data_IF_240011825360
#
_entry.id   IF_240011825360
#
_cell.length_a   1.000
_cell.length_b   1.000
_cell.length_c   1.000
_cell.angle_alpha   90.00
_cell.angle_beta   90.00
_cell.angle_gamma   90.00
#
_symmetry.space_group_name_H-M   'P 1'
#
loop_
_entity.id
_entity.type
_entity.pdbx_description
1 polymer ?
#
# COMPACT_ATOMS: atom_id res chain seq x y z
N UNK A 1 -7.64 -12.51 -31.40
CA UNK A 1 -6.84 -11.91 -30.64
C UNK A 1 -7.49 -11.85 -28.97
N UNK A 2 -7.26 -13.05 -28.31
CA UNK A 2 -7.73 -13.06 -27.18
C UNK A 2 -6.89 -13.02 -26.18
N UNK A 3 -6.67 -11.66 -25.86
CA UNK A 3 -6.48 -11.25 -24.24
C UNK A 3 -7.26 -10.76 -23.48
N UNK A 4 -7.77 -11.80 -22.29
CA UNK A 4 -8.69 -11.38 -21.74
C UNK A 4 -8.33 -12.68 -20.58
N UNK A 5 -7.46 -13.02 -19.97
CA UNK A 5 -7.07 -13.64 -19.08
C UNK A 5 -7.37 -12.78 -17.40
N UNK A 6 -8.19 -13.22 -16.87
CA UNK A 6 -8.54 -11.80 -16.17
C UNK A 6 -7.41 -11.94 -14.78
N UNK A 7 -6.70 -10.97 -15.27
CA UNK A 7 -5.43 -10.28 -14.15
C UNK A 7 -6.15 -10.79 -12.62
N UNK A 8 -7.42 -10.38 -12.43
CA UNK A 8 -7.55 -10.55 -10.90
C UNK A 8 -7.66 -12.42 -10.44
N UNK A 9 -7.87 -13.12 -11.41
CA UNK A 9 -8.15 -14.69 -11.38
C UNK A 9 -6.93 -14.97 -11.30
N UNK A 10 -5.98 -15.00 -12.13
CA UNK A 10 -4.11 -15.24 -12.09
C UNK A 10 -3.54 -14.69 -11.04
N UNK A 11 -3.83 -13.32 -9.95
CA UNK A 11 -3.11 -12.95 -8.91
C UNK A 11 -3.84 -13.80 -7.52
N UNK A 12 -5.43 -14.23 -7.77
CA UNK A 12 -5.90 -14.98 -6.80
C UNK A 12 -5.00 -16.25 -6.97
N UNK A 13 -5.14 -16.83 -7.76
CA UNK A 13 -4.44 -18.02 -8.34
C UNK A 13 -2.94 -18.67 -7.27
N UNK A 14 -2.62 -17.62 -7.83
CA UNK A 14 -0.74 -17.30 -7.37
C UNK A 14 -0.84 -17.56 -5.76
N UNK A 15 -1.55 -16.38 -5.31
CA UNK A 15 -2.02 -16.27 -3.69
C UNK A 15 -2.01 -17.46 -3.05
N UNK A 16 -3.42 -18.22 -3.44
CA UNK A 16 -3.46 -19.35 -2.99
C UNK A 16 -2.76 -20.55 -3.00
N UNK A 17 -1.80 -20.51 -3.66
CA UNK A 17 -0.63 -21.30 -4.32
C UNK A 17 0.44 -20.78 -3.67
N UNK A 18 0.54 -19.64 -3.14
CA UNK A 18 1.69 -19.17 -2.11
C UNK A 18 1.45 -20.08 -0.71
N UNK A 19 0.06 -19.47 -0.53
CA UNK A 19 -0.20 -19.84 0.65
C UNK A 19 -0.37 -20.98 1.18
N UNK A 20 -0.69 -22.33 0.05
CA UNK A 20 -0.92 -23.87 0.37
C UNK A 20 0.67 -24.51 0.54
N UNK A 21 1.43 -23.60 -0.44
CA UNK A 21 2.83 -23.60 -0.43
C UNK A 21 3.78 -23.46 1.14
N UNK A 22 3.50 -22.36 1.63
CA UNK A 22 3.66 -22.28 3.46
C UNK A 22 3.35 -23.22 3.77
N UNK A 23 1.95 -23.69 4.15
CA UNK A 23 1.51 -24.53 4.92
C UNK A 23 1.93 -25.47 5.11
N UNK A 24 2.23 -26.36 3.06
CA UNK A 24 3.12 -27.69 3.19
C UNK A 24 4.64 -27.27 3.53
N UNK A 25 5.30 -26.21 3.59
CA UNK A 25 6.75 -25.71 3.96
C UNK A 25 7.30 -26.35 2.78
N UNK A 26 6.85 -26.28 1.35
CA UNK A 26 7.46 -26.65 0.00
C UNK A 26 8.43 -25.81 -0.31
N UNK A 27 9.45 -26.53 -0.83
CA UNK A 27 10.83 -26.06 -1.25
C UNK A 27 10.23 -24.83 -2.29
N UNK A 28 11.29 -23.98 -2.76
CA UNK A 28 10.89 -23.29 -4.12
C UNK A 28 11.47 -24.32 -5.71
N UNK A 29 11.66 -25.00 -5.53
CA UNK A 29 11.67 -26.20 -6.77
C UNK A 29 10.25 -27.23 -6.41
N UNK A 30 9.82 -27.42 -5.50
CA UNK A 30 8.81 -28.25 -5.44
C UNK A 30 7.44 -27.30 -5.78
N UNK A 31 7.61 -26.45 -5.19
CA UNK A 31 6.61 -25.44 -5.54
C UNK A 31 6.53 -24.76 -6.83
N UNK A 32 7.62 -24.79 -7.42
CA UNK A 32 7.36 -24.45 -9.28
C UNK A 32 6.60 -25.87 -9.56
N UNK A 33 7.21 -27.16 -9.57
CA UNK A 33 7.04 -28.16 -9.90
C UNK A 33 5.29 -28.45 -9.89
N UNK A 34 4.58 -28.29 -8.80
CA UNK A 34 3.20 -27.99 -8.43
C UNK A 34 2.46 -27.24 -9.66
N UNK A 35 3.23 -25.47 -9.27
CA UNK A 35 2.71 -24.57 -10.29
C UNK A 35 2.07 -25.17 -11.36
N UNK A 36 3.43 -25.70 -11.94
CA UNK A 36 3.37 -26.05 -13.71
C UNK A 36 1.98 -27.06 -13.87
N UNK A 37 2.23 -28.23 -13.38
CA UNK A 37 1.43 -28.86 -13.06
C UNK A 37 0.03 -28.86 -12.41
N UNK A 38 -0.42 -27.59 -12.18
CA UNK A 38 -1.53 -27.20 -11.38
C UNK A 38 -1.78 -26.19 -12.89
N UNK A 39 -1.32 -25.76 -13.70
CA UNK A 39 -1.65 -24.70 -15.23
C UNK A 39 -2.67 -26.23 -15.57
N UNK A 40 -3.97 -25.36 -16.45
CA UNK A 40 -4.80 -25.83 -17.26
C UNK A 40 -4.55 -25.31 -18.72
N UNK A 41 -5.32 -25.95 -19.66
CA UNK A 41 -5.83 -25.81 -21.09
C UNK A 41 -4.80 -24.79 -21.43
N UNK A 42 -4.96 -23.70 -21.99
CA UNK A 42 -4.23 -22.59 -22.76
C UNK A 42 -3.05 -22.42 -21.79
N UNK A 43 -3.35 -21.81 -20.39
CA UNK A 43 -1.94 -21.79 -19.62
C UNK A 43 -0.79 -22.54 -19.55
N UNK A 44 -1.16 -23.99 -20.05
CA UNK A 44 -0.34 -25.51 -19.64
C UNK A 44 0.72 -24.98 -21.15
N UNK A 45 -0.09 -25.27 -22.21
CA UNK A 45 0.12 -24.49 -23.46
C UNK A 45 1.61 -23.20 -23.54
N UNK A 46 0.74 -22.46 -22.89
CA UNK A 46 1.82 -21.15 -23.16
C UNK A 46 3.01 -21.70 -22.59
N UNK A 47 3.06 -21.58 -21.26
CA UNK A 47 4.05 -22.24 -20.64
C UNK A 47 5.31 -23.47 -21.06
N UNK A 48 4.72 -24.23 -21.67
CA UNK A 48 5.55 -25.15 -22.72
C UNK A 48 6.05 -24.69 -23.34
N UNK A 49 5.35 -23.46 -24.32
CA UNK A 49 6.34 -22.76 -24.98
C UNK A 49 7.31 -21.76 -24.50
N UNK A 50 7.07 -20.99 -23.50
CA UNK A 50 7.88 -20.14 -22.56
C UNK A 50 9.07 -20.74 -22.17
N UNK A 51 8.85 -22.01 -21.32
CA UNK A 51 10.00 -22.70 -20.90
C UNK A 51 10.68 -23.66 -21.84
N UNK A 52 10.67 -23.51 -22.76
CA UNK A 52 11.40 -23.87 -23.98
C UNK A 52 12.50 -22.65 -24.45
N UNK A 53 12.60 -21.35 -24.13
CA UNK A 53 12.72 -20.70 -24.19
C UNK A 53 14.46 -20.47 -23.24
N UNK A 54 14.40 -21.08 -22.34
CA UNK A 54 15.03 -21.02 -21.43
C UNK A 54 15.97 -21.94 -21.18
N UNK A 55 17.48 -21.98 -22.06
CA UNK A 55 18.71 -22.36 -21.66
C UNK A 55 18.92 -23.50 -20.62
N UNK A 56 18.90 -22.86 -19.52
CA UNK A 56 18.77 -24.09 -17.93
C UNK A 56 17.70 -24.38 -16.89
N UNK A 57 18.42 -24.74 -16.31
CA UNK A 57 17.06 -24.43 -15.04
C UNK A 57 16.03 -23.88 -14.96
N UNK A 58 15.17 -23.80 -15.18
CA UNK A 58 14.15 -22.36 -14.45
C UNK A 58 13.81 -22.35 -12.67
N UNK A 59 13.81 -21.50 -12.37
CA UNK A 59 13.40 -21.09 -11.18
C UNK A 59 12.08 -20.45 -10.68
N UNK A 60 11.45 -21.13 -9.94
CA UNK A 60 10.25 -20.41 -9.11
C UNK A 60 10.41 -18.98 -9.20
N UNK A 61 11.01 -17.94 -9.23
CA UNK A 61 10.71 -16.79 -9.61
C UNK A 61 10.76 -16.33 -11.29
N UNK A 62 11.22 -17.15 -11.84
CA UNK A 62 11.57 -17.06 -13.70
C UNK A 62 10.31 -17.68 -13.83
N UNK A 63 9.81 -18.22 -13.01
CA UNK A 63 8.12 -18.73 -13.87
C UNK A 63 7.05 -17.63 -13.26
N UNK A 64 7.40 -16.64 -12.35
CA UNK A 64 6.04 -16.03 -11.82
C UNK A 64 6.24 -14.65 -12.39
N UNK A 65 7.49 -14.50 -13.05
CA UNK A 65 7.92 -13.46 -13.53
C UNK A 65 7.47 -13.41 -15.00
N UNK A 66 7.29 -14.79 -15.43
CA UNK A 66 6.79 -15.14 -16.97
C UNK A 66 5.33 -15.19 -17.14
N UNK A 67 4.37 -15.72 -15.45
CA UNK A 67 3.36 -16.06 -15.33
C UNK A 67 3.11 -14.70 -15.11
N UNK A 68 3.21 -13.49 -14.96
CA UNK A 68 2.55 -12.07 -14.63
C UNK A 68 2.90 -12.08 -16.06
N UNK A 69 3.94 -11.68 -16.87
CA UNK A 69 4.02 -11.33 -17.92
C UNK A 69 2.77 -11.67 -19.23
N UNK A 70 2.46 -13.08 -18.97
CA UNK A 70 1.34 -13.71 -19.83
C UNK A 70 0.03 -12.75 -19.50
N UNK A 71 0.08 -12.30 -18.42
CA UNK A 71 -1.48 -11.74 -17.75
C UNK A 71 -1.56 -10.11 -17.50
N UNK A 72 -0.36 -9.42 -17.78
CA UNK A 72 -0.04 -8.55 -17.44
C UNK A 72 0.01 -7.78 -18.80
N UNK A 73 -0.06 -7.04 -18.96
CA UNK A 73 0.75 -5.91 -20.56
C UNK A 73 2.14 -5.08 -19.74
N UNK A 74 2.52 -5.24 -20.44
CA UNK A 74 4.34 -4.03 -19.71
C UNK A 74 3.87 -2.74 -19.71
N UNK A 75 2.77 -2.37 -20.36
CA UNK A 75 1.76 -0.90 -20.31
C UNK A 75 0.76 -0.96 -18.37
N UNK A 76 0.44 -2.34 -18.50
CA UNK A 76 -0.58 -2.19 -17.06
C UNK A 76 0.83 -2.57 -15.85
N UNK A 77 1.78 -3.12 -16.11
CA UNK A 77 2.57 -3.33 -15.18
C UNK A 77 3.78 -2.04 -14.99
N UNK A 78 3.86 -0.84 -15.84
CA UNK A 78 4.42 0.09 -15.58
C UNK A 78 3.47 1.56 -15.25
N UNK A 79 2.13 1.59 -15.59
CA UNK A 79 1.31 1.86 -14.91
C UNK A 79 1.30 1.70 -13.86
N UNK A 80 1.36 0.26 -12.81
CA UNK A 80 1.20 0.43 -11.35
C UNK A 80 2.00 0.61 -11.00
N UNK A 81 3.51 0.44 -11.78
CA UNK A 81 4.51 0.63 -10.92
C UNK A 81 4.61 2.13 -10.66
N UNK A 82 4.20 2.84 -11.64
CA UNK A 82 3.91 4.67 -11.35
C UNK A 82 2.84 4.77 -10.37
N UNK A 83 2.03 3.73 -10.47
CA UNK A 83 0.85 4.44 -9.38
C UNK A 83 1.77 4.02 -8.13
N UNK A 84 2.98 3.04 -7.96
CA UNK A 84 3.16 2.62 -6.56
C UNK A 84 4.18 4.35 -6.31
N UNK A 85 5.04 4.08 -7.21
CA UNK A 85 6.09 4.91 -6.86
C UNK A 85 5.88 6.27 -6.62
N UNK A 86 4.13 6.76 -7.15
CA UNK A 86 3.91 8.45 -6.86
C UNK A 86 2.62 8.01 -5.63
N UNK A 87 2.79 7.16 -5.17
CA UNK A 87 1.90 7.19 -4.40
C UNK A 87 2.22 7.85 -3.00
N UNK A 88 1.46 8.92 -2.95
CA UNK A 88 1.35 9.73 -1.65
C UNK A 88 -0.25 9.72 -0.49
N UNK A 89 0.11 10.02 0.29
CA UNK A 89 -1.04 10.55 1.01
C UNK A 89 -1.62 11.75 0.52
N UNK A 90 -2.91 12.23 0.34
CA UNK A 90 -3.32 13.47 0.34
C UNK A 90 -4.83 13.65 0.53
N UNK A 91 -4.66 14.79 0.46
CA UNK A 91 -6.72 14.67 0.54
C UNK A 91 -7.16 14.79 2.08
N UNK A 92 -8.12 13.93 2.08
CA UNK A 92 -8.37 13.03 3.43
C UNK A 92 -8.11 11.92 3.53
N UNK A 93 -6.70 11.22 2.52
CA UNK A 93 -6.80 9.89 2.90
C UNK A 93 -5.61 9.46 4.11
N UNK A 94 -6.61 8.61 5.27
CA UNK A 94 -6.01 8.02 6.32
C UNK A 94 -4.33 7.49 6.45
N UNK A 95 -3.72 7.03 6.85
CA UNK A 95 -2.51 6.17 7.22
C UNK A 95 -2.74 4.99 6.69
N UNK A 96 -3.68 4.20 7.30
CA UNK A 96 -4.78 3.04 6.82
C UNK A 96 -5.11 2.75 5.75
N UNK A 97 -5.80 3.62 4.98
CA UNK A 97 -6.07 3.70 3.99
C UNK A 97 -4.88 3.89 2.83
N UNK A 98 -3.50 4.71 2.99
CA UNK A 98 -2.76 5.17 2.53
C UNK A 98 -1.83 3.00 2.52
N UNK A 99 -1.72 2.75 3.83
CA UNK A 99 -1.30 0.95 3.82
C UNK A 99 -1.82 0.40 3.31
N UNK A 100 -2.99 0.41 3.04
CA UNK A 100 -3.71 -0.81 1.97
C UNK A 100 -3.53 -0.51 0.93
N UNK A 101 -3.61 0.32 0.50
CA UNK A 101 -2.97 1.10 -1.28
C UNK A 101 -1.51 0.38 -1.52
N UNK A 102 -1.08 0.42 -0.80
CA UNK A 102 0.76 0.00 -0.88
C UNK A 102 0.90 -1.13 -0.68
N UNK A 103 -0.03 -1.92 -0.26
CA UNK A 103 -0.30 -3.36 0.05
C UNK A 103 -0.32 -3.85 -1.33
N UNK A 104 -2.13 -3.44 -1.54
CA UNK A 104 -2.30 -3.99 -2.96
C UNK A 104 -1.67 -3.42 -4.48
N UNK A 105 -1.15 -2.45 -4.23
CA UNK A 105 0.18 -2.37 -5.35
C UNK A 105 1.27 -3.22 -5.61
N UNK A 106 1.50 -3.09 -3.98
CA UNK A 106 3.31 -4.25 -3.66
C UNK A 106 2.87 -5.58 -4.75
N UNK A 107 1.69 -6.04 -4.41
CA UNK A 107 0.96 -7.58 -4.73
C UNK A 107 0.99 -7.81 -6.21
N UNK A 108 1.13 -7.13 -7.16
CA UNK A 108 1.11 -6.48 -8.57
C UNK A 108 2.09 -6.55 -9.09
N UNK A 109 2.82 -5.86 -8.13
CA UNK A 109 4.94 -5.43 -8.95
C UNK A 109 5.67 -6.06 -7.95
N UNK A 110 5.58 -7.52 -7.20
CA UNK A 110 6.22 -8.30 -6.51
C UNK A 110 8.15 -7.59 -6.96
N UNK A 111 8.55 -7.78 -7.88
CA UNK A 111 10.16 -6.94 -8.29
C UNK A 111 10.23 -5.80 -7.69
N UNK A 112 9.49 -5.34 -7.73
CA UNK A 112 9.56 -3.49 -7.56
C UNK A 112 9.57 -3.52 -5.56
N UNK A 113 8.56 -4.06 -5.22
CA UNK A 113 8.04 -3.96 -3.82
C UNK A 113 8.95 -4.58 -2.77
N UNK A 114 9.25 -6.11 -3.11
CA UNK A 114 9.91 -6.83 -1.83
C UNK A 114 11.02 -6.41 -1.26
N UNK A 115 11.59 -5.20 -1.39
CA UNK A 115 12.86 -4.41 -0.61
C UNK A 115 12.35 -4.09 0.50
N UNK A 116 12.54 -4.19 1.37
CA UNK A 116 11.85 -3.77 2.68
C UNK A 116 12.16 -3.01 3.26
N UNK A 117 13.53 -1.96 2.84
CA UNK A 117 14.06 -0.83 3.05
C UNK A 117 13.76 0.23 2.13
N UNK A 118 13.43 -0.58 0.77
CA UNK A 118 12.73 0.72 -0.13
C UNK A 118 11.14 1.16 0.36
N UNK A 119 10.21 -0.18 0.62
CA UNK A 119 9.16 0.22 1.20
C UNK A 119 8.97 1.04 2.48
N UNK A 120 9.76 0.49 3.10
CA UNK A 120 9.94 1.46 4.51
C UNK A 120 10.16 3.01 4.18
N UNK A 121 11.12 3.28 3.49
CA UNK A 121 11.90 4.44 2.55
C UNK A 121 10.21 5.40 1.84
N UNK A 122 9.71 4.64 1.03
CA UNK A 122 8.62 5.07 0.55
C UNK A 122 7.47 5.64 1.02
N UNK A 123 7.18 4.68 1.75
CA UNK A 123 6.02 4.68 2.96
C UNK A 123 6.16 6.20 3.61
N UNK A 124 7.11 6.30 4.22
CA UNK A 124 7.69 7.36 5.13
C UNK A 124 8.05 8.65 4.17
N UNK A 125 8.22 8.97 2.94
CA UNK A 125 7.99 9.78 2.32
C UNK A 125 7.01 10.56 1.59
N UNK A 126 6.02 8.89 1.84
CA UNK A 126 4.78 9.06 1.11
C UNK A 126 3.89 9.89 2.15
N UNK A 127 3.90 10.06 3.46
CA UNK A 127 2.80 10.47 4.44
C UNK A 127 2.83 11.85 4.36
N UNK A 128 1.40 12.36 4.63
CA UNK A 128 1.19 14.15 4.57
C UNK A 128 2.33 14.70 5.34
N UNK A 129 2.79 15.50 4.85
CA UNK A 129 4.27 16.53 5.83
C UNK A 129 3.07 16.78 7.11
N UNK A 130 1.93 17.35 7.42
CA UNK A 130 1.61 17.18 9.06
C UNK A 130 2.05 16.11 9.67
N UNK A 131 1.54 15.43 8.94
CA UNK A 131 1.83 13.72 9.67
C UNK A 131 3.12 13.27 9.85
N UNK A 132 4.14 13.21 8.85
CA UNK A 132 4.96 13.72 8.96
C UNK A 132 6.42 13.75 9.85
N UNK A 133 6.17 15.20 10.22
CA UNK A 133 6.79 16.53 11.20
C UNK A 133 6.33 15.62 12.54
N UNK A 134 5.26 14.41 13.02
CA UNK A 134 4.96 14.16 14.25
C UNK A 134 5.32 13.04 14.36
N UNK A 135 5.68 12.22 13.34
CA UNK A 135 6.16 10.58 13.13
C UNK A 135 7.65 11.23 13.73
N UNK A 136 8.50 9.60 13.89
CA UNK A 136 9.38 9.41 14.53
C UNK A 136 10.03 8.84 13.68
N UNK A 137 10.77 8.31 12.65
CA UNK A 137 11.83 7.56 11.65
C UNK A 137 13.21 7.11 12.88
N UNK A 138 12.72 5.86 13.02
CA UNK A 138 14.42 5.20 13.32
C UNK A 138 14.95 4.47 12.45
N UNK A 139 16.48 3.93 12.96
CA UNK A 139 16.95 3.37 12.19
C UNK A 139 16.94 1.78 11.37
N UNK A 140 16.60 1.32 10.56
CA UNK A 140 16.24 -0.16 10.47
C UNK A 140 14.97 -0.44 10.73
N UNK A 141 13.88 0.27 10.70
CA UNK A 141 12.87 -0.03 10.72
C UNK A 141 11.91 -0.93 9.98
N UNK A 142 11.31 -1.78 10.50
CA UNK A 142 10.52 -2.99 9.68
C UNK A 142 9.52 -1.69 8.94
N UNK A 143 8.64 -2.57 8.18
CA UNK A 143 7.21 -1.52 7.31
C UNK A 143 5.65 -1.36 8.29
N UNK A 144 5.80 -2.19 9.23
CA UNK A 144 4.91 -2.35 9.85
C UNK A 144 5.36 -1.12 11.21
N UNK A 145 6.62 -1.02 11.83
CA UNK A 145 6.83 0.22 12.50
C UNK A 145 6.78 1.25 11.91
N UNK A 146 7.14 1.69 10.80
CA UNK A 146 6.84 2.94 10.09
C UNK A 146 5.70 3.34 9.57
N UNK A 147 4.72 2.25 10.07
CA UNK A 147 3.28 2.49 9.61
C UNK A 147 2.83 3.06 10.93
N UNK A 148 3.26 2.09 12.25
CA UNK A 148 2.57 2.16 13.72
C UNK A 148 3.35 4.05 13.99
N UNK A 149 4.35 4.16 12.78
CA UNK A 149 5.07 5.91 13.68
C UNK A 149 3.77 7.02 12.45
N UNK A 150 3.31 6.28 11.52
CA UNK A 150 2.62 7.22 10.89
C UNK A 150 0.95 7.73 11.82
N UNK A 151 0.66 6.46 11.80
CA UNK A 151 -0.78 6.09 12.66
C UNK A 151 -0.66 7.25 13.82
N UNK A 152 0.44 7.00 14.65
CA UNK A 152 0.71 7.71 15.52
C UNK A 152 0.90 9.38 15.37
N UNK A 153 1.45 9.88 14.46
CA UNK A 153 1.63 11.04 13.49
C UNK A 153 0.32 11.85 13.54
N UNK A 154 -0.42 10.81 12.58
CA UNK A 154 -2.26 11.43 12.66
C UNK A 154 -2.88 11.30 14.03
N UNK A 155 -2.67 10.83 14.89
CA UNK A 155 -3.88 10.55 15.87
C UNK A 155 -3.36 12.32 16.34
N UNK A 156 -1.93 12.01 16.69
CA UNK A 156 -1.57 13.86 17.38
C UNK A 156 -1.90 14.96 16.68
N UNK A 157 -2.06 15.05 15.03
CA UNK A 157 -2.29 15.92 14.45
C UNK A 157 -3.95 15.97 14.25
N UNK A 158 -4.91 14.90 14.33
CA UNK A 158 -6.18 14.78 14.91
C UNK A 158 -6.55 15.44 16.26
N UNK A 159 -5.48 15.42 16.85
CA UNK A 159 -5.82 15.78 18.48
C UNK A 159 -6.02 17.58 18.49
N UNK A 160 -4.33 17.45 17.64
CA UNK A 160 -4.36 19.28 17.54
C UNK A 160 -4.98 19.70 17.04
N UNK A 161 -5.79 19.51 15.55
CA UNK A 161 -6.55 20.30 14.93
C UNK A 161 -8.07 20.61 15.73
N UNK A 162 -8.22 19.15 16.57
CA UNK A 162 -9.68 19.23 17.77
C UNK A 162 -9.16 20.16 18.41
N UNK A 163 -8.40 20.86 19.17
CA UNK A 163 -8.22 21.40 20.30
C UNK A 163 -7.99 22.82 19.44
N UNK A 164 -7.32 23.17 19.19
CA UNK A 164 -7.41 24.54 17.86
C UNK A 164 -8.53 25.19 17.39
N UNK A 165 -9.82 24.24 17.10
CA UNK A 165 -10.80 24.46 16.70
C UNK A 165 -12.02 24.49 17.66
N UNK A 166 -11.53 24.18 18.91
CA UNK A 166 -12.29 24.28 20.26
C UNK A 166 -11.87 25.91 20.34
N UNK A 167 -10.64 26.25 21.19
CA UNK A 167 -9.72 27.68 21.44
C UNK A 167 -10.45 28.38 20.37
N UNK A 168 -10.36 28.03 18.96
CA UNK A 168 -11.23 29.12 17.69
C UNK A 168 -12.76 29.31 18.48
N UNK A 169 -13.31 28.01 19.14
CA UNK A 169 -15.12 28.87 18.84
C UNK A 169 -14.86 29.51 20.61
N UNK A 170 -14.35 28.77 21.31
CA UNK A 170 -14.11 29.53 22.36
C UNK A 170 -14.22 31.27 22.40
N UNK A 171 -12.72 31.93 21.87
CA UNK A 171 -12.19 33.10 21.84
C UNK A 171 -13.66 34.15 20.49
N UNK A 172 -14.23 33.16 19.71
CA UNK A 172 -15.41 33.89 18.82
C UNK A 172 -16.46 34.33 20.20
N UNK A 173 -16.70 33.13 20.90
CA UNK A 173 -17.97 33.44 22.18
C UNK A 173 -17.32 34.72 22.92
N UNK A 174 -16.18 34.60 23.35
CA UNK A 174 -15.56 35.55 24.29
C UNK A 174 -15.81 36.94 23.38
N UNK A 175 -15.17 37.09 22.46
CA UNK A 175 -15.56 38.44 21.22
C UNK A 175 -16.82 38.78 21.17
N UNK A 176 -17.51 38.04 21.74
CA UNK A 176 -19.44 38.39 20.79
C UNK A 176 -20.18 38.42 22.09
N UNK A 177 -19.65 37.96 23.12
CA UNK A 177 -20.33 38.41 24.43
C UNK A 177 -21.26 39.42 24.65
N UNK A 178 -22.32 39.74 25.35
CA UNK A 178 -23.00 40.92 25.60
C UNK A 178 -22.82 41.75 26.37
N UNK A 179 -22.52 43.34 25.77
CA UNK A 179 -21.60 44.55 25.60
C UNK A 179 -22.83 44.88 27.46
N UNK A 180 -22.22 44.41 28.20
CA UNK A 180 -23.31 44.90 29.41
C UNK A 180 -23.52 46.21 29.71
N UNK A 181 -24.92 46.73 29.60
CA UNK A 181 -25.26 47.92 29.21
C UNK A 181 -25.50 48.44 30.90
N UNK A 182 -24.58 48.92 31.57
CA UNK A 182 -24.22 49.65 32.90
C UNK A 182 -25.08 51.42 32.89
N UNK A 183 -26.25 51.02 32.95
CA UNK A 183 -26.96 52.64 32.80
C UNK A 183 -27.23 52.29 34.92
N UNK A 184 -26.43 53.07 35.25
CA UNK A 184 -26.39 53.74 36.65
C UNK A 184 -27.36 54.74 36.86
N UNK A 185 -28.15 54.64 37.35
CA UNK A 185 -29.30 55.32 37.82
C UNK A 185 -29.35 56.20 39.50
N UNK A 186 -28.83 57.19 38.91
CA UNK A 186 -28.94 58.19 40.01
C UNK A 186 -29.93 58.65 41.02
N UNK A 187 -29.80 58.49 41.94
CA UNK A 187 -30.60 59.18 43.02
C UNK A 187 -31.09 60.28 43.27
N UNK A 188 -32.21 60.70 43.47
CA UNK A 188 -33.16 62.04 43.29
C UNK A 188 -34.29 61.66 44.59
#
# INVERSE_FOLDING_TARGET
MGHTGNISVAAQWIKRLNEAALDMQLTPDFKLRIAVRLLEGLASKWWDGTKGKYGGTVTWEDFRQEFFAQYYSDFEVNAKVREYTLLIQGGNMTVKELENKFMDLADHIPKYAYDENRMVNHFWEALDLEIHDRATQLPNMTFSQVVAQGLKGEKQWEERKKRDTEDAKKRKWESHGPQGSNKKGNHG
#
